data_IF_475052137481
#
_entry.id   IF_475052137481
#
_cell.length_a   1.000
_cell.length_b   1.000
_cell.length_c   1.000
_cell.angle_alpha   90.00
_cell.angle_beta   90.00
_cell.angle_gamma   90.00
#
_symmetry.space_group_name_H-M   'P 1'
#
loop_
_entity.id
_entity.type
_entity.pdbx_description
1 polymer ?
#
# COMPACT_ATOMS: atom_id res chain seq x y z
N UNK A 1 -8.33 34.96 -10.23
CA UNK A 1 -8.21 34.61 -9.01
C UNK A 1 -7.64 33.15 -8.34
N UNK A 2 -6.73 32.55 -9.10
CA UNK A 2 -5.93 31.37 -8.59
C UNK A 2 -4.54 31.12 -8.27
N UNK A 3 -4.98 31.47 -7.00
CA UNK A 3 -3.75 31.79 -6.21
C UNK A 3 -3.66 31.27 -5.33
N UNK A 4 -4.63 30.51 -4.49
CA UNK A 4 -4.99 29.94 -3.10
C UNK A 4 -4.07 28.61 -3.06
N UNK A 5 -4.62 27.80 -4.20
CA UNK A 5 -4.45 26.67 -4.52
C UNK A 5 -2.77 25.99 -4.58
N UNK A 6 -1.93 27.05 -5.23
CA UNK A 6 -0.91 26.63 -5.47
C UNK A 6 -0.01 27.55 -4.28
N UNK A 7 -0.23 28.62 -3.72
CA UNK A 7 0.11 28.36 -2.22
C UNK A 7 0.13 27.24 -1.66
N UNK A 8 -1.17 26.73 -1.13
CA UNK A 8 -1.51 25.43 -0.05
C UNK A 8 -0.53 24.35 -0.65
N UNK A 9 -0.34 24.11 -2.05
CA UNK A 9 0.52 23.12 -2.42
C UNK A 9 2.07 23.43 -2.00
N UNK A 10 2.55 24.82 -2.11
CA UNK A 10 3.50 25.43 -1.97
C UNK A 10 4.02 24.67 -0.47
N UNK A 11 2.83 25.10 0.25
CA UNK A 11 3.00 25.02 1.57
C UNK A 11 2.68 23.58 2.38
N UNK A 12 2.45 22.94 1.43
CA UNK A 12 1.73 21.14 1.66
C UNK A 12 3.82 21.02 1.41
N UNK A 13 4.37 21.47 0.49
CA UNK A 13 5.68 20.53 0.10
C UNK A 13 6.38 21.53 1.05
N UNK A 14 6.61 22.21 2.25
CA UNK A 14 7.70 22.98 3.16
C UNK A 14 7.45 21.78 4.31
N UNK A 15 6.20 21.45 4.32
CA UNK A 15 5.94 20.87 5.68
C UNK A 15 6.23 19.05 5.13
N UNK A 16 6.40 18.70 4.13
CA UNK A 16 6.24 17.59 3.80
C UNK A 16 8.34 17.81 3.93
N UNK A 17 8.86 18.59 3.44
CA UNK A 17 10.36 18.56 3.63
C UNK A 17 10.90 18.72 4.97
N UNK A 18 10.23 19.22 6.10
CA UNK A 18 10.31 19.85 7.54
C UNK A 18 10.27 18.21 8.22
N UNK A 19 9.34 17.49 7.86
CA UNK A 19 8.99 15.93 8.29
C UNK A 19 9.92 15.24 7.75
N UNK A 20 11.05 15.45 6.68
CA UNK A 20 11.66 14.78 6.14
C UNK A 20 13.13 15.12 6.53
N UNK A 21 13.38 16.15 6.82
CA UNK A 21 14.46 16.66 7.79
C UNK A 21 14.57 15.82 9.24
N UNK A 22 13.08 16.10 9.60
CA UNK A 22 12.90 15.97 11.43
C UNK A 22 13.22 14.47 11.42
N UNK A 23 12.51 13.12 10.63
CA UNK A 23 12.52 11.84 11.13
C UNK A 23 13.97 11.63 10.34
N UNK A 24 14.96 12.05 9.63
CA UNK A 24 16.41 12.10 9.13
C UNK A 24 17.32 12.14 10.45
N UNK A 25 17.13 13.65 11.10
CA UNK A 25 17.70 13.85 11.93
C UNK A 25 17.16 13.28 13.61
N UNK A 26 16.23 12.50 13.75
CA UNK A 26 16.30 11.36 14.89
C UNK A 26 16.87 10.21 14.42
N UNK A 27 16.80 9.92 13.34
CA UNK A 27 17.54 8.74 12.84
C UNK A 27 18.64 8.86 13.36
N UNK A 28 19.58 9.87 13.04
CA UNK A 28 21.15 10.10 12.62
C UNK A 28 21.01 10.76 14.37
N UNK A 29 20.53 11.02 15.13
CA UNK A 29 20.51 11.38 16.59
C UNK A 29 20.93 9.88 17.16
N UNK A 30 19.67 8.89 16.86
CA UNK A 30 19.83 7.25 17.44
C UNK A 30 20.62 7.12 17.14
N UNK A 31 22.09 6.89 16.23
CA UNK A 31 22.98 6.26 15.82
C UNK A 31 24.23 7.14 16.72
N UNK A 32 23.98 8.53 16.50
CA UNK A 32 25.42 8.92 17.27
C UNK A 32 25.23 8.97 18.92
N UNK A 33 23.97 8.48 19.52
CA UNK A 33 23.80 8.10 20.45
C UNK A 33 23.94 6.48 20.38
N UNK A 34 23.88 5.29 19.74
CA UNK A 34 24.33 4.47 19.87
C UNK A 34 25.70 4.16 19.23
N UNK A 35 26.63 5.32 18.72
CA UNK A 35 28.00 5.16 18.60
C UNK A 35 28.69 5.66 19.71
N UNK A 36 27.96 6.35 21.16
CA UNK A 36 28.55 6.68 21.82
C UNK A 36 28.96 8.59 21.81
N UNK A 37 28.99 9.22 20.66
CA UNK A 37 29.21 10.47 20.61
C UNK A 37 27.91 11.32 20.88
N UNK A 38 26.88 11.30 21.80
CA UNK A 38 25.98 11.94 22.25
C UNK A 38 25.86 11.38 23.78
N UNK A 39 25.63 12.14 24.89
CA UNK A 39 25.25 11.78 26.11
C UNK A 39 23.84 11.19 26.60
N UNK A 40 23.51 10.66 27.51
CA UNK A 40 22.26 10.19 27.48
C UNK A 40 21.05 11.75 27.94
N UNK A 41 21.55 12.29 28.34
CA UNK A 41 20.47 13.09 29.19
C UNK A 41 20.22 14.20 28.22
N UNK A 42 21.44 14.80 26.90
CA UNK A 42 21.24 15.37 25.54
C UNK A 42 20.84 14.54 24.64
N UNK A 43 20.52 13.62 24.49
CA UNK A 43 19.82 12.46 23.64
C UNK A 43 18.55 12.79 24.09
N UNK A 44 17.75 12.59 24.92
CA UNK A 44 16.60 12.23 25.78
C UNK A 44 16.21 13.90 25.45
N UNK A 45 16.68 14.63 25.78
CA UNK A 45 16.40 16.22 25.06
C UNK A 45 15.86 16.83 23.93
N UNK A 46 17.19 16.39 23.34
CA UNK A 46 16.82 16.77 21.68
C UNK A 46 15.94 15.32 20.93
N UNK A 47 15.59 14.31 21.34
CA UNK A 47 14.78 13.35 20.61
C UNK A 47 13.28 13.79 21.33
N UNK A 48 13.18 14.30 22.74
CA UNK A 48 11.79 14.69 22.58
C UNK A 48 11.21 16.54 22.12
N UNK A 49 12.48 17.16 21.52
CA UNK A 49 12.15 18.25 20.89
C UNK A 49 11.91 17.28 19.51
N UNK A 50 12.83 16.96 18.60
CA UNK A 50 12.07 16.71 17.79
C UNK A 50 11.27 15.35 17.10
N UNK A 51 10.40 15.10 18.58
CA UNK A 51 9.46 13.60 18.65
C UNK A 51 8.64 15.25 18.91
N UNK A 52 8.37 15.78 19.53
CA UNK A 52 6.91 16.82 19.33
C UNK A 52 6.94 17.82 18.35
N UNK A 53 8.06 18.16 17.10
CA UNK A 53 7.84 18.91 16.34
C UNK A 53 7.99 18.50 15.27
N UNK A 54 8.17 16.88 15.07
CA UNK A 54 7.85 15.98 14.56
C UNK A 54 6.00 16.00 14.34
N UNK A 55 5.72 15.50 15.58
CA UNK A 55 3.89 15.15 15.86
C UNK A 55 3.10 16.64 14.85
N UNK A 56 3.34 17.54 15.70
CA UNK A 56 3.35 19.08 15.11
C UNK A 56 3.19 19.12 13.67
N UNK A 57 4.28 18.73 12.69
CA UNK A 57 4.24 18.99 11.57
C UNK A 57 3.42 17.62 10.68
N UNK A 58 3.29 16.75 11.34
CA UNK A 58 2.52 15.76 10.88
C UNK A 58 0.57 15.83 11.03
N UNK A 59 0.15 16.64 11.91
CA UNK A 59 -0.97 17.20 11.92
C UNK A 59 -1.08 18.38 11.21
N UNK A 60 -0.27 18.85 11.22
CA UNK A 60 -0.38 19.99 10.18
C UNK A 60 -0.62 19.59 8.48
N UNK A 61 0.23 18.59 8.19
CA UNK A 61 0.24 18.12 6.42
C UNK A 61 -1.10 17.30 6.66
N UNK A 62 -1.70 16.67 7.87
CA UNK A 62 -3.42 15.92 7.82
C UNK A 62 -4.47 17.02 7.80
N UNK A 63 -4.32 18.16 8.19
CA UNK A 63 -4.86 19.52 7.85
C UNK A 63 -5.17 19.95 6.62
N UNK A 64 -4.23 19.61 6.10
CA UNK A 64 -4.11 20.91 4.72
C UNK A 64 -4.41 19.70 4.01
N UNK A 65 -4.25 18.49 4.05
CA UNK A 65 -4.60 16.97 2.96
C UNK A 65 -6.23 17.10 3.04
N UNK A 66 -6.73 17.59 4.69
CA UNK A 66 -8.42 17.43 4.56
C UNK A 66 -8.66 18.74 4.03
N UNK A 67 -8.26 20.20 4.14
CA UNK A 67 -8.53 21.16 3.83
C UNK A 67 -8.60 21.07 1.93
N UNK A 68 -7.59 20.11 1.73
CA UNK A 68 -7.39 20.60 -0.18
C UNK A 68 -8.83 19.51 -0.72
N UNK A 69 -9.31 18.53 0.15
CA UNK A 69 -10.31 17.30 -0.48
C UNK A 69 -11.42 18.52 -0.52
N UNK A 70 -11.57 19.36 0.43
CA UNK A 70 -12.52 20.47 0.58
C UNK A 70 -12.78 21.61 -0.03
N UNK A 71 -11.74 21.89 -0.43
CA UNK A 71 -11.45 23.31 -1.13
C UNK A 71 -11.70 22.82 -2.81
N UNK A 72 -12.18 21.90 -3.44
CA UNK A 72 -12.54 21.54 -4.68
C UNK A 72 -13.96 22.32 -4.80
N UNK A 73 -13.54 23.23 -5.76
CA UNK A 73 -14.58 24.16 -6.26
C UNK A 73 -16.18 23.29 -6.90
N UNK A 74 -17.24 23.24 -6.08
CA UNK A 74 -18.29 22.24 -6.71
C UNK A 74 -18.76 23.05 -7.96
N UNK A 75 -18.67 22.53 -9.22
CA UNK A 75 -18.85 22.45 -10.56
C UNK A 75 -20.23 22.59 -10.08
N UNK A 76 -20.41 23.98 -11.09
CA UNK A 76 -21.93 24.48 -11.09
C UNK A 76 -23.00 23.48 -11.88
N UNK A 77 -23.90 23.47 -11.27
CA UNK A 77 -25.19 22.43 -11.95
C UNK A 77 -25.15 22.94 -13.14
N UNK A 78 -25.00 23.95 -13.44
CA UNK A 78 -25.10 24.26 -15.38
C UNK A 78 -23.94 23.79 -16.14
N UNK A 79 -22.87 23.01 -15.60
CA UNK A 79 -21.77 22.42 -15.77
C UNK A 79 -21.96 21.18 -16.63
N UNK A 80 -22.88 20.85 -15.30
CA UNK A 80 -23.60 19.14 -15.51
C UNK A 80 -24.79 19.03 -16.70
N UNK A 81 -25.42 19.89 -17.00
CA UNK A 81 -26.77 19.82 -17.98
C UNK A 81 -26.10 20.28 -19.11
N UNK A 82 -24.93 20.66 -19.11
CA UNK A 82 -24.22 21.06 -20.78
C UNK A 82 -23.38 19.66 -21.59
N UNK A 83 -22.98 19.40 -20.55
CA UNK A 83 -22.11 17.79 -21.06
C UNK A 83 -23.38 16.32 -20.69
N UNK A 84 -24.49 16.67 -20.09
CA UNK A 84 -25.55 15.88 -20.16
C UNK A 84 -26.23 15.86 -21.41
N UNK A 85 -26.27 17.14 -22.16
CA UNK A 85 -27.14 17.67 -23.60
C UNK A 85 -26.14 17.46 -24.49
N UNK A 86 -24.59 17.38 -24.41
CA UNK A 86 -23.72 17.22 -25.53
C UNK A 86 -23.70 15.49 -25.63
N UNK A 87 -23.89 14.83 -24.61
CA UNK A 87 -23.89 13.42 -24.47
C UNK A 87 -25.27 13.07 -25.18
N UNK A 88 -26.23 13.31 -24.65
CA UNK A 88 -27.13 13.03 -25.84
C UNK A 88 -27.69 13.41 -27.12
N UNK A 89 -26.95 14.67 -28.07
CA UNK A 89 -27.24 14.73 -28.67
C UNK A 89 -26.00 13.51 -29.66
N UNK A 90 -25.12 13.36 -29.16
CA UNK A 90 -23.85 12.47 -29.59
C UNK A 90 -24.37 11.49 -29.67
N UNK A 91 -25.75 10.89 -28.58
CA UNK A 91 -26.41 9.48 -29.36
C UNK A 91 -27.50 9.72 -29.94
N UNK A 92 -27.88 10.92 -30.37
CA UNK A 92 -29.30 10.69 -31.51
C UNK A 92 -28.81 11.19 -33.06
N UNK A 93 -27.16 11.38 -33.00
CA UNK A 93 -26.75 11.61 -33.99
C UNK A 93 -26.51 9.75 -35.21
N UNK A 94 -26.38 9.19 -34.54
CA UNK A 94 -25.99 7.79 -35.18
C UNK A 94 -27.38 6.78 -35.11
N UNK A 95 -28.09 7.54 -34.44
CA UNK A 95 -29.70 6.51 -34.40
C UNK A 95 -30.48 6.53 -35.70
N UNK A 96 -30.07 7.52 -36.52
CA UNK A 96 -31.12 7.22 -38.00
C UNK A 96 -30.49 6.48 -39.72
N UNK A 97 -29.24 5.68 -38.76
CA UNK A 97 -28.85 5.08 -40.09
C UNK A 97 -28.88 3.85 -39.95
N UNK A 98 -29.58 2.93 -39.18
CA UNK A 98 -29.71 1.49 -38.36
C UNK A 98 -30.71 0.98 -38.57
N UNK A 99 -31.55 1.54 -39.59
CA UNK A 99 -33.15 1.15 -39.98
C UNK A 99 -33.31 -0.38 -40.86
N UNK A 100 -32.27 -0.35 -41.81
CA UNK A 100 -32.28 -1.05 -42.89
C UNK A 100 -31.35 -2.22 -42.77
N UNK A 101 -31.64 -3.11 -42.12
CA UNK A 101 -30.88 -4.85 -42.43
C UNK A 101 -31.26 -5.36 -41.15
N UNK A 102 -32.13 -6.38 -40.90
CA UNK A 102 -32.56 -7.61 -40.81
C UNK A 102 -31.04 -8.54 -40.84
N UNK A 103 -31.34 -9.38 -40.03
CA UNK A 103 -32.08 -10.04 -39.03
C UNK A 103 -32.04 -11.29 -38.46
N UNK A 104 -32.62 -12.05 -37.85
CA UNK A 104 -32.59 -12.85 -37.10
C UNK A 104 -31.99 -12.87 -35.65
N UNK A 105 -32.70 -12.54 -34.46
CA UNK A 105 -32.13 -13.13 -33.15
C UNK A 105 -32.64 -14.48 -32.90
N UNK A 106 -31.27 -15.37 -32.36
CA UNK A 106 -32.33 -16.79 -31.41
C UNK A 106 -32.50 -16.32 -30.42
N UNK A 107 -33.24 -17.23 -29.36
CA UNK A 107 -34.02 -16.91 -28.28
C UNK A 107 -33.31 -17.51 -27.21
N UNK A 108 -32.63 -17.01 -26.11
CA UNK A 108 -31.46 -17.20 -25.44
C UNK A 108 -31.50 -16.02 -24.74
N UNK A 109 -31.86 -15.45 -23.63
CA UNK A 109 -31.85 -14.64 -22.52
C UNK A 109 -30.46 -15.07 -21.51
N UNK A 110 -29.97 -14.37 -21.33
CA UNK A 110 -30.23 -13.53 -20.40
C UNK A 110 -28.94 -12.18 -20.42
N UNK A 111 -29.43 -11.09 -20.35
CA UNK A 111 -29.86 -10.10 -19.34
C UNK A 111 -29.39 -10.37 -17.86
N UNK A 112 -27.94 -10.25 -17.84
CA UNK A 112 -27.45 -10.12 -16.31
C UNK A 112 -26.80 -8.99 -16.63
N UNK A 113 -26.98 -7.70 -15.19
CA UNK A 113 -26.28 -6.93 -14.96
C UNK A 113 -25.21 -7.39 -14.20
N UNK A 114 -23.88 -6.70 -13.92
CA UNK A 114 -22.68 -6.91 -13.43
C UNK A 114 -22.03 -7.80 -14.19
N UNK A 115 -20.98 -6.34 -14.91
CA UNK A 115 -19.71 -7.08 -15.00
C UNK A 115 -18.59 -7.27 -14.06
N UNK A 116 -18.30 -8.29 -13.68
CA UNK A 116 -17.06 -8.16 -13.20
C UNK A 116 -15.97 -8.12 -13.63
N UNK A 117 -15.28 -6.54 -13.12
CA UNK A 117 -13.91 -6.74 -13.26
C UNK A 117 -13.14 -7.36 -14.00
N UNK A 118 -12.54 -7.41 -15.40
CA UNK A 118 -12.02 -8.82 -16.20
C UNK A 118 -10.39 -8.49 -15.21
N UNK A 119 -10.11 -9.65 -15.45
CA UNK A 119 -8.61 -10.17 -14.96
C UNK A 119 -7.35 -9.47 -15.81
N UNK A 120 -7.65 -8.66 -16.52
CA UNK A 120 -7.04 -7.51 -17.23
C UNK A 120 -6.96 -6.30 -16.48
N UNK A 121 -8.12 -5.94 -15.84
CA UNK A 121 -8.13 -4.97 -14.68
C UNK A 121 -7.21 -4.86 -13.63
N UNK A 122 -7.28 -6.40 -12.97
CA UNK A 122 -7.03 -7.03 -11.83
C UNK A 122 -5.29 -7.30 -12.31
N UNK A 123 -4.76 -7.59 -13.42
CA UNK A 123 -2.81 -7.29 -13.86
C UNK A 123 -2.36 -6.09 -13.56
N UNK A 124 -3.18 -5.13 -14.20
CA UNK A 124 -2.94 -3.79 -14.01
C UNK A 124 -2.98 -2.71 -12.72
N UNK A 125 -3.81 -3.46 -12.13
CA UNK A 125 -3.89 -3.08 -10.38
C UNK A 125 -2.52 -3.78 -9.74
N UNK A 126 -2.43 -4.97 -10.01
CA UNK A 126 -1.36 -4.88 -9.16
C UNK A 126 0.35 -4.83 -9.37
N UNK A 127 0.30 -4.54 -11.08
CA UNK A 127 1.38 -4.01 -11.59
C UNK A 127 1.70 -2.59 -10.82
N UNK A 128 0.35 -2.14 -10.92
CA UNK A 128 0.91 -0.57 -10.13
C UNK A 128 0.95 -0.57 -8.36
N UNK A 129 0.36 -1.50 -8.11
CA UNK A 129 0.42 -1.51 -6.57
C UNK A 129 2.06 -2.81 -6.12
N UNK A 130 2.48 -3.29 -7.15
CA UNK A 130 4.27 -3.48 -7.12
C UNK A 130 4.92 -2.10 -7.19
N UNK A 131 4.63 -0.98 -8.36
CA UNK A 131 5.55 -0.21 -8.01
C UNK A 131 5.33 0.57 -7.62
N UNK A 132 4.05 1.10 -6.43
CA UNK A 132 3.82 1.76 -5.26
C UNK A 132 4.87 1.30 -4.38
N UNK A 133 4.99 0.01 -4.45
CA UNK A 133 5.60 -0.78 -2.87
C UNK A 133 6.96 -0.52 -3.24
N UNK A 134 7.38 -0.76 -4.36
CA UNK A 134 8.87 -0.11 -4.98
C UNK A 134 9.29 1.50 -4.61
N UNK A 135 8.36 1.90 -4.28
CA UNK A 135 8.56 3.52 -4.58
C UNK A 135 8.68 4.15 -2.52
N UNK A 136 8.09 3.17 -1.73
CA UNK A 136 7.59 3.56 -0.43
C UNK A 136 6.28 4.26 -0.63
N UNK A 137 5.75 4.20 -1.00
CA UNK A 137 4.47 4.45 -1.39
C UNK A 137 3.58 3.74 -0.27
N UNK A 138 4.00 3.19 0.49
CA UNK A 138 2.75 1.83 1.56
C UNK A 138 1.76 2.16 1.16
N UNK A 139 0.67 3.66 1.27
CA UNK A 139 -0.22 3.50 1.52
C UNK A 139 -1.34 3.53 -0.02
N UNK A 140 -0.40 4.06 -0.78
CA UNK A 140 -1.11 3.77 -2.27
C UNK A 140 -0.82 2.01 -2.99
N UNK A 141 0.34 1.38 -1.96
CA UNK A 141 0.02 0.28 -2.06
C UNK A 141 -0.50 -0.95 -1.57
N UNK A 142 -1.08 -0.55 -0.40
CA UNK A 142 -2.23 -1.45 0.92
C UNK A 142 -3.17 -0.82 -0.03
N UNK A 143 -3.90 0.29 -0.48
CA UNK A 143 -4.89 0.67 -1.04
C UNK A 143 -5.59 0.36 -2.74
N UNK A 144 -4.19 -0.53 -3.19
CA UNK A 144 -4.11 -0.97 -4.62
C UNK A 144 -4.73 -2.51 -4.34
N UNK A 145 -3.89 -3.63 -3.40
CA UNK A 145 -4.06 -4.66 -2.87
C UNK A 145 -5.43 -5.16 -1.94
N UNK A 146 -5.86 -4.35 -1.28
CA UNK A 146 -7.15 -3.79 -0.64
C UNK A 146 -8.39 -4.19 -1.67
N UNK A 147 -7.99 -3.41 -3.17
CA UNK A 147 -8.76 -3.34 -3.71
C UNK A 147 -8.97 -4.81 -5.09
N UNK A 148 -7.96 -5.07 -5.11
CA UNK A 148 -7.89 -6.48 -5.64
C UNK A 148 -8.79 -7.76 -4.50
N UNK A 149 -8.36 -7.64 -3.46
CA UNK A 149 -9.43 -8.29 -2.71
C UNK A 149 -10.29 -8.16 -2.19
N UNK A 150 -11.01 -7.14 -2.94
CA UNK A 150 -12.80 -6.96 -2.83
C UNK A 150 -13.09 -7.56 -4.39
N UNK A 151 -12.30 -8.17 -4.97
CA UNK A 151 -12.77 -8.84 -5.98
C UNK A 151 -12.02 -10.23 -6.19
N UNK A 152 -11.38 -10.41 -5.97
CA UNK A 152 -10.79 -11.92 -5.91
C UNK A 152 -10.06 -12.14 -4.41
N UNK A 153 -11.14 -12.63 -3.38
CA UNK A 153 -10.30 -12.48 -1.74
C UNK A 153 -9.63 -13.48 -1.55
N UNK A 154 -9.14 -14.37 -2.40
CA UNK A 154 -7.99 -15.38 -2.48
C UNK A 154 -7.06 -14.96 -3.44
N UNK A 155 -6.84 -13.52 -3.52
CA UNK A 155 -5.51 -13.28 -4.83
C UNK A 155 -4.68 -13.97 -3.51
N UNK A 156 -3.81 -14.76 -4.38
CA UNK A 156 -2.23 -14.96 -3.37
C UNK A 156 -1.44 -13.61 -3.49
N UNK A 157 -1.01 -13.06 -4.19
CA UNK A 157 -0.16 -12.18 -4.60
C UNK A 157 -0.99 -10.49 -3.29
N UNK A 158 -2.38 -10.70 -3.30
CA UNK A 158 -2.78 -9.49 -2.74
C UNK A 158 -2.87 -9.33 -1.10
N UNK A 159 -3.18 -10.91 -0.92
CA UNK A 159 -3.21 -11.48 0.32
C UNK A 159 -1.37 -11.69 1.09
N UNK A 160 -0.63 -11.87 0.10
CA UNK A 160 0.58 -11.73 0.57
C UNK A 160 1.41 -10.28 1.12
N UNK A 161 1.51 -9.43 -0.01
CA UNK A 161 1.98 -8.38 -0.03
C UNK A 161 0.86 -7.23 1.35
N UNK A 162 -0.64 -6.73 1.51
CA UNK A 162 -1.59 -6.79 2.11
C UNK A 162 -1.43 -7.23 3.59
N UNK A 163 -0.67 -8.48 3.63
CA UNK A 163 -0.25 -9.00 5.48
C UNK A 163 0.84 -8.50 5.41
N UNK A 164 1.89 -8.60 4.56
CA UNK A 164 3.48 -7.86 4.87
C UNK A 164 3.00 -6.52 5.36
N UNK A 165 2.30 -5.94 4.47
CA UNK A 165 2.33 -4.13 4.85
C UNK A 165 1.63 -3.94 6.17
N UNK A 166 0.64 -4.70 6.74
CA UNK A 166 0.23 -4.91 7.89
C UNK A 166 1.19 -5.35 8.62
N UNK A 167 1.87 -5.89 8.94
CA UNK A 167 3.35 -6.24 9.83
C UNK A 167 3.88 -5.09 9.56
N UNK A 168 4.27 -4.43 8.63
CA UNK A 168 5.21 -3.16 8.83
C UNK A 168 4.95 -1.90 9.02
N UNK A 169 3.67 -1.87 8.58
CA UNK A 169 2.86 -0.51 9.63
C UNK A 169 2.58 -0.66 11.26
N UNK A 170 2.52 -2.33 11.79
CA UNK A 170 1.91 -2.66 12.98
C UNK A 170 3.21 -2.15 14.08
N UNK A 171 4.54 -2.48 13.43
CA UNK A 171 5.69 -1.68 14.31
C UNK A 171 6.02 -0.32 15.10
N UNK A 172 5.28 0.04 14.36
CA UNK A 172 5.21 1.68 15.06
C UNK A 172 4.05 2.25 16.27
N UNK A 173 2.96 0.71 16.61
CA UNK A 173 1.51 1.09 16.74
C UNK A 173 2.34 0.85 18.72
N UNK A 174 0.76 1.61 19.05
CA UNK A 174 0.62 0.62 20.74
C UNK A 174 0.71 -0.56 20.50
N UNK A 175 1.49 -1.02 21.69
CA UNK A 175 1.30 -2.06 22.02
C UNK A 175 0.40 -3.50 21.47
N UNK A 176 -1.44 -2.84 21.53
CA UNK A 176 -1.92 -3.63 21.89
C UNK A 176 -2.68 -3.60 20.39
N UNK A 177 -2.29 -2.82 19.52
CA UNK A 177 -2.30 -2.57 17.83
C UNK A 177 -1.78 -2.93 17.15
N UNK A 178 -0.11 -3.19 17.58
CA UNK A 178 1.27 -3.61 17.06
C UNK A 178 1.11 -5.44 17.17
N UNK A 179 0.75 -5.81 18.02
CA UNK A 179 -0.07 -7.14 17.87
C UNK A 179 -1.01 -7.46 17.34
N UNK A 180 -2.27 -6.85 17.27
CA UNK A 180 -3.24 -7.52 16.77
C UNK A 180 -2.97 -7.29 14.86
N UNK A 181 -2.05 -6.43 14.59
CA UNK A 181 -1.31 -6.06 13.50
C UNK A 181 -0.71 -7.05 12.94
N UNK A 182 0.28 -7.46 13.59
CA UNK A 182 0.92 -8.94 13.88
C UNK A 182 0.23 -10.37 13.25
N UNK A 183 -0.35 -10.23 14.17
CA UNK A 183 -1.26 -11.33 13.79
C UNK A 183 -2.25 -11.61 12.96
N UNK A 184 -2.98 -10.36 12.66
CA UNK A 184 -3.87 -9.74 11.25
C UNK A 184 -2.68 -10.33 9.99
N UNK A 185 -1.89 -10.19 9.97
CA UNK A 185 -0.91 -9.69 8.63
C UNK A 185 -0.56 -11.14 8.68
N UNK A 186 0.25 -11.87 9.89
CA UNK A 186 0.57 -13.39 9.81
C UNK A 186 -0.78 -14.07 9.15
N UNK A 187 -2.01 -13.72 9.34
CA UNK A 187 -2.53 -14.84 9.21
C UNK A 187 -2.97 -14.84 7.88
N UNK A 188 -3.41 -13.51 7.19
CA UNK A 188 -3.09 -12.87 5.84
C UNK A 188 -1.97 -13.65 5.02
N UNK A 189 -0.64 -13.87 5.47
CA UNK A 189 0.44 -14.61 4.75
C UNK A 189 0.15 -15.81 4.79
N UNK A 190 -0.36 -16.33 5.79
CA UNK A 190 -1.00 -18.21 5.44
C UNK A 190 -2.12 -18.12 5.09
N UNK A 191 -3.05 -17.85 4.54
CA UNK A 191 -4.21 -17.30 3.63
C UNK A 191 -3.55 -17.47 1.90
N UNK A 192 -2.07 -16.55 2.07
CA UNK A 192 -1.71 -16.36 0.47
C UNK A 192 -0.83 -18.37 0.17
N UNK A 193 -0.41 -18.39 1.27
CA UNK A 193 0.29 -20.10 0.68
C UNK A 193 -0.74 -20.53 0.55
N UNK A 194 -2.27 -20.59 1.15
CA UNK A 194 -2.99 -21.50 0.99
C UNK A 194 -3.94 -21.56 -0.43
N UNK A 195 -3.89 -19.88 -0.56
CA UNK A 195 -4.33 -19.81 -1.93
C UNK A 195 -3.82 -20.18 -3.28
N UNK A 196 -2.14 -20.08 -2.89
CA UNK A 196 -1.12 -20.58 -3.85
C UNK A 196 0.21 -21.12 -3.03
N UNK A 197 0.31 -22.71 -3.33
CA UNK A 197 1.31 -23.10 -2.37
C UNK A 197 2.88 -22.93 -3.23
N UNK A 198 2.79 -22.22 -4.46
CA UNK A 198 3.72 -22.43 -5.22
C UNK A 198 4.74 -21.01 -5.38
N UNK A 199 3.73 -19.86 -4.58
CA UNK A 199 3.85 -18.68 -4.05
C UNK A 199 4.92 -18.64 -2.96
N UNK A 200 6.46 -17.95 -3.36
CA UNK A 200 7.95 -18.25 -2.71
C UNK A 200 7.46 -16.98 -1.27
N UNK A 201 6.89 -15.72 -1.77
CA UNK A 201 6.89 -14.33 -1.32
C UNK A 201 6.20 -14.49 -0.02
N UNK A 202 5.17 -15.47 0.59
CA UNK A 202 4.49 -15.42 1.33
C UNK A 202 5.41 -16.21 2.80
N UNK A 203 6.36 -17.41 2.25
CA UNK A 203 6.78 -18.00 2.80
C UNK A 203 8.32 -16.94 3.12
N UNK A 204 8.59 -16.78 2.37
CA UNK A 204 10.01 -15.40 2.76
C UNK A 204 9.75 -14.52 4.07
N UNK A 205 8.55 -13.51 3.83
CA UNK A 205 7.72 -13.02 4.82
C UNK A 205 7.73 -13.54 5.94
N UNK A 206 6.86 -14.84 6.02
CA UNK A 206 6.77 -15.29 7.32
C UNK A 206 7.67 -16.08 8.11
N UNK A 207 8.81 -16.33 7.57
CA UNK A 207 10.37 -16.14 7.94
C UNK A 207 10.83 -14.92 8.99
N UNK A 208 10.63 -13.74 8.14
CA UNK A 208 11.04 -12.39 8.69
C UNK A 208 9.97 -12.17 10.17
N UNK A 209 8.99 -12.71 9.82
CA UNK A 209 8.46 -12.06 10.89
C UNK A 209 8.12 -13.37 11.87
N UNK A 210 8.83 -14.36 11.93
CA UNK A 210 9.04 -15.30 13.35
C UNK A 210 10.23 -14.96 13.46
N UNK A 211 11.20 -14.64 13.08
CA UNK A 211 12.33 -14.21 13.48
C UNK A 211 12.65 -12.97 14.35
N UNK A 212 11.84 -11.80 13.48
CA UNK A 212 12.35 -10.51 14.19
C UNK A 212 11.13 -10.29 15.11
N UNK A 213 9.71 -11.01 15.27
CA UNK A 213 8.64 -10.51 15.83
C UNK A 213 8.56 -11.15 16.91
N UNK A 214 8.77 -12.77 17.05
CA UNK A 214 8.39 -13.62 17.47
C UNK A 214 9.76 -14.65 17.93
N UNK A 215 10.96 -14.40 17.70
CA UNK A 215 12.17 -14.96 18.50
C UNK A 215 12.50 -16.43 18.08
N UNK A 216 11.01 -16.75 17.05
CA UNK A 216 10.98 -18.57 16.48
C UNK A 216 11.77 -18.67 15.44
N UNK A 217 12.99 -18.60 15.68
CA UNK A 217 14.63 -19.07 14.84
C UNK A 217 14.01 -20.37 14.15
N UNK A 218 13.57 -20.85 14.90
CA UNK A 218 12.76 -22.82 14.26
C UNK A 218 12.08 -22.62 13.18
N UNK A 219 10.97 -21.63 13.21
CA UNK A 219 9.87 -21.37 12.00
C UNK A 219 10.29 -20.47 10.95
N UNK A 220 11.07 -19.52 11.24
CA UNK A 220 12.17 -18.66 10.39
C UNK A 220 12.90 -19.09 9.83
N UNK A 221 13.64 -20.62 10.11
CA UNK A 221 14.39 -21.45 8.91
C UNK A 221 13.59 -22.22 8.04
N UNK A 222 12.68 -22.84 9.01
CA UNK A 222 11.36 -23.49 7.90
C UNK A 222 10.77 -22.96 6.76
N UNK A 223 10.50 -21.24 7.12
CA UNK A 223 9.81 -20.98 6.23
C UNK A 223 10.59 -20.36 5.06
N UNK A 224 11.73 -19.78 5.84
CA UNK A 224 13.24 -19.40 4.86
C UNK A 224 13.66 -20.25 3.48
N UNK A 225 13.62 -21.72 4.25
CA UNK A 225 14.20 -22.75 3.54
C UNK A 225 12.40 -23.23 2.23
N UNK A 226 11.47 -23.34 2.36
CA UNK A 226 10.17 -23.00 1.85
C UNK A 226 10.24 -21.86 0.93
N UNK A 227 11.05 -20.71 1.26
CA UNK A 227 10.69 -19.81 0.35
C UNK A 227 11.70 -19.94 -0.73
N UNK A 228 13.47 -20.62 -0.14
CA UNK A 228 14.29 -20.72 -1.57
C UNK A 228 13.89 -21.91 -2.33
N UNK A 229 13.25 -23.09 -1.44
CA UNK A 229 12.89 -24.09 -2.36
C UNK A 229 11.60 -23.85 -3.67
N UNK A 230 11.18 -22.94 -3.91
CA UNK A 230 10.17 -22.06 -4.33
C UNK A 230 11.29 -21.41 -5.69
N UNK A 231 12.38 -21.33 -5.62
CA UNK A 231 13.03 -20.78 -6.40
C UNK A 231 12.39 -19.19 -6.36
N UNK A 232 12.87 -18.11 -5.55
CA UNK A 232 12.56 -16.78 -5.60
C UNK A 232 13.39 -16.15 -6.15
N UNK A 233 13.62 -14.70 -6.71
CA UNK A 233 14.21 -14.01 -7.55
C UNK A 233 15.90 -13.83 -7.53
N UNK A 234 16.84 -13.96 -7.69
CA UNK A 234 17.89 -14.69 -7.72
C UNK A 234 18.18 -13.62 -6.57
N UNK A 235 18.18 -12.21 -6.71
CA UNK A 235 18.70 -11.17 -5.80
C UNK A 235 18.17 -11.72 -3.93
N UNK A 236 16.51 -11.85 -4.20
CA UNK A 236 15.94 -12.31 -2.96
C UNK A 236 16.47 -13.91 -2.49
N UNK A 237 16.71 -14.58 -3.35
CA UNK A 237 17.39 -15.88 -2.91
C UNK A 237 18.80 -15.85 -1.92
N UNK A 238 19.64 -14.81 -2.77
CA UNK A 238 21.24 -14.47 -2.03
C UNK A 238 20.84 -13.98 -0.75
N UNK A 239 19.77 -13.08 -0.57
CA UNK A 239 19.31 -12.41 0.81
C UNK A 239 18.73 -13.39 1.63
N UNK A 240 17.79 -14.43 1.10
CA UNK A 240 17.24 -15.04 2.01
C UNK A 240 18.02 -16.55 2.73
N UNK A 241 18.84 -17.00 1.60
CA UNK A 241 20.48 -17.51 2.05
C UNK A 241 20.83 -17.55 3.30
N UNK A 242 21.32 -15.95 3.09
CA UNK A 242 22.08 -15.53 4.03
C UNK A 242 21.57 -15.60 5.18
N UNK A 243 20.33 -14.69 5.18
CA UNK A 243 19.24 -14.91 6.63
C UNK A 243 19.63 -16.27 7.24
N UNK A 244 19.07 -17.20 6.38
CA UNK A 244 18.53 -18.79 6.66
C UNK A 244 19.88 -19.19 7.09
N UNK A 245 21.10 -19.03 6.63
CA UNK A 245 22.28 -19.90 7.20
C UNK A 245 22.74 -19.25 8.50
N UNK A 246 22.41 -17.73 8.96
CA UNK A 246 22.57 -16.67 10.07
C UNK A 246 21.50 -17.35 11.34
N UNK A 247 20.59 -17.96 11.00
CA UNK A 247 20.09 -19.11 12.05
C UNK A 247 20.36 -20.16 12.70
N UNK A 248 21.65 -20.51 11.86
CA UNK A 248 22.01 -22.08 12.50
C UNK A 248 23.21 -21.49 13.46
N UNK A 249 23.55 -20.47 13.40
CA UNK A 249 24.71 -19.97 14.21
C UNK A 249 24.42 -19.64 15.36
N UNK A 250 23.29 -19.52 16.01
CA UNK A 250 22.43 -18.99 17.19
C UNK A 250 22.59 -20.07 18.31
#
# INVERSE_FOLDING_TARGET
MTSTGALDADALADLEEERRFLLRSLRDLDREFEAGDVERDDYDTLRDDYTVRAATVLRAIEDQQAAATVDRPRRSVGARLVVAAAVLAAAAGIGLLVARSAGQRLPGQEISGGQAATSDDVSTVLVSARSALGSADYQTSAELYASVLKQDPDHPEALAYSGWLTVLVSRGASDDVAVAGLEGGKERLRQAVAADPDYADPHCFLAIVAEQYEDDSRTARRQGQACLDLNPPTQMRGLVQEFVDSLGNS
#
